data_IF_132838386129
#
_entry.id   IF_132838386129
#
_cell.length_a   1.000
_cell.length_b   1.000
_cell.length_c   1.000
_cell.angle_alpha   90.00
_cell.angle_beta   90.00
_cell.angle_gamma   90.00
#
_symmetry.space_group_name_H-M   'P 1'
#
loop_
_entity.id
_entity.type
_entity.pdbx_description
1 polymer ?
#
# COMPACT_ATOMS: atom_id res chain seq x y z
N UNK A 1 1.72 39.19 -55.99
CA UNK A 1 1.75 40.65 -55.55
C UNK A 1 0.85 40.69 -54.45
N UNK A 2 0.91 41.43 -53.51
CA UNK A 2 0.56 41.78 -52.33
C UNK A 2 -1.28 42.41 -52.32
N UNK A 3 -1.66 42.69 -51.18
CA UNK A 3 -2.64 43.34 -50.53
C UNK A 3 -3.99 43.08 -50.60
N UNK A 4 -5.09 43.07 -49.54
CA UNK A 4 -5.17 43.46 -48.14
C UNK A 4 -6.27 43.12 -47.28
N UNK A 5 -6.06 42.61 -46.46
CA UNK A 5 -7.61 42.81 -45.26
C UNK A 5 -8.62 43.64 -45.03
N UNK A 6 -9.35 43.62 -44.70
CA UNK A 6 -9.75 43.61 -43.41
C UNK A 6 -11.04 43.39 -42.58
N UNK A 7 -10.74 43.57 -41.18
CA UNK A 7 -11.43 43.23 -39.95
C UNK A 7 -13.04 42.57 -39.89
N UNK A 8 -13.27 41.94 -39.12
CA UNK A 8 -14.61 42.16 -38.17
C UNK A 8 -14.94 41.28 -37.16
N UNK A 9 -14.95 41.44 -36.14
CA UNK A 9 -15.73 42.14 -34.96
C UNK A 9 -16.38 40.83 -34.00
N UNK A 10 -16.03 40.84 -33.10
CA UNK A 10 -17.16 40.36 -31.52
C UNK A 10 -18.40 41.17 -32.03
N UNK A 11 -19.19 40.20 -31.33
CA UNK A 11 -20.11 40.69 -29.97
C UNK A 11 -20.20 39.52 -28.81
N UNK A 12 -20.10 40.44 -27.71
CA UNK A 12 -20.29 39.74 -26.52
C UNK A 12 -21.57 40.58 -25.74
N UNK A 13 -22.66 38.86 -25.59
CA UNK A 13 -23.73 39.57 -24.48
C UNK A 13 -24.16 38.76 -23.16
N UNK A 14 -23.95 39.66 -22.60
CA UNK A 14 -24.58 39.36 -20.92
C UNK A 14 -25.69 38.88 -20.84
N UNK A 15 -26.53 37.95 -20.71
CA UNK A 15 -27.52 38.17 -19.88
C UNK A 15 -27.64 37.31 -18.31
N UNK A 16 -27.62 38.26 -17.54
CA UNK A 16 -27.81 37.89 -15.84
C UNK A 16 -29.73 37.64 -15.79
N UNK A 17 -30.20 36.63 -15.37
CA UNK A 17 -31.13 36.46 -14.34
C UNK A 17 -31.00 36.41 -12.63
N UNK A 18 -31.24 36.64 -12.30
CA UNK A 18 -31.32 36.44 -10.63
C UNK A 18 -32.45 35.59 -10.38
N UNK A 19 -32.11 34.41 -9.76
CA UNK A 19 -33.59 33.86 -8.77
C UNK A 19 -32.70 34.22 -7.66
N UNK A 20 -33.43 34.29 -6.69
CA UNK A 20 -33.64 34.87 -5.27
C UNK A 20 -34.43 33.31 -4.83
N UNK A 21 -34.50 32.81 -3.80
CA UNK A 21 -34.86 31.83 -3.22
C UNK A 21 -34.66 31.33 -2.18
N UNK A 22 -35.00 32.35 -0.99
CA UNK A 22 -35.08 31.69 0.86
C UNK A 22 -33.88 30.57 1.35
N UNK A 23 -33.10 31.27 2.16
CA UNK A 23 -32.53 30.15 3.00
C UNK A 23 -33.28 30.00 4.17
N UNK A 24 -33.46 28.98 4.43
CA UNK A 24 -34.71 28.49 5.65
C UNK A 24 -33.64 28.03 6.50
N UNK A 25 -32.57 28.74 7.37
CA UNK A 25 -31.62 27.76 8.17
C UNK A 25 -32.12 27.67 9.64
N UNK A 26 -32.18 26.56 9.86
CA UNK A 26 -33.09 25.98 11.17
C UNK A 26 -31.86 25.60 12.09
N UNK A 27 -31.41 26.43 12.86
CA UNK A 27 -30.38 26.34 13.93
C UNK A 27 -31.69 25.83 15.03
N UNK A 28 -31.36 24.52 15.50
CA UNK A 28 -31.90 24.03 16.45
C UNK A 28 -30.44 24.39 18.07
N UNK A 29 -30.85 25.71 19.06
CA UNK A 29 -30.30 25.93 19.69
C UNK A 29 -30.47 24.82 21.35
N UNK A 30 -29.39 23.57 21.69
CA UNK A 30 -29.80 23.31 23.12
C UNK A 30 -29.27 23.92 23.89
N UNK A 31 -29.63 24.66 24.79
CA UNK A 31 -29.44 25.44 26.07
C UNK A 31 -29.40 24.39 26.88
N UNK A 32 -28.44 23.98 27.60
CA UNK A 32 -28.02 23.50 29.48
C UNK A 32 -27.13 24.09 30.19
N UNK A 33 -27.84 24.99 30.94
CA UNK A 33 -27.22 25.68 31.78
C UNK A 33 -26.44 24.76 32.98
N UNK A 34 -25.18 25.12 33.48
CA UNK A 34 -24.88 25.16 35.07
C UNK A 34 -24.85 23.49 35.84
N UNK A 35 -23.62 23.08 36.15
CA UNK A 35 -23.34 23.54 37.08
C UNK A 35 -21.71 22.79 37.79
N UNK A 36 -20.64 24.07 37.52
CA UNK A 36 -19.40 23.44 38.43
C UNK A 36 -19.27 22.76 39.60
N UNK A 37 -18.53 21.90 40.27
CA UNK A 37 -17.62 22.11 41.23
C UNK A 37 -15.97 21.14 41.30
N UNK A 38 -15.54 22.28 41.29
CA UNK A 38 -13.85 21.67 41.35
C UNK A 38 -14.00 22.38 43.03
N UNK A 39 -12.84 21.30 43.56
CA UNK A 39 -11.97 21.44 44.73
C UNK A 39 -10.92 20.18 45.07
N UNK A 40 -10.02 20.29 45.56
CA UNK A 40 -8.84 21.04 45.97
C UNK A 40 -7.76 20.18 46.48
N UNK A 41 -6.37 20.61 46.09
CA UNK A 41 -5.20 19.74 46.85
C UNK A 41 -5.71 19.80 47.94
N UNK A 42 -4.65 18.71 48.77
CA UNK A 42 -3.50 18.99 49.98
C UNK A 42 -2.61 17.31 49.58
N UNK A 43 -1.46 17.67 50.10
CA UNK A 43 -0.04 17.41 50.01
C UNK A 43 0.28 16.77 51.30
N UNK A 44 0.68 15.32 52.05
CA UNK A 44 1.23 15.55 52.80
C UNK A 44 2.17 14.33 53.28
N UNK A 45 3.43 14.70 52.83
CA UNK A 45 4.42 13.83 52.60
C UNK A 45 5.04 14.23 54.56
N UNK A 46 5.72 13.05 55.33
CA UNK A 46 6.75 13.17 55.70
C UNK A 46 7.91 12.13 55.49
N UNK A 47 9.10 12.46 55.19
CA UNK A 47 10.62 12.04 54.87
C UNK A 47 11.34 11.80 55.85
N UNK A 48 12.14 11.15 56.32
CA UNK A 48 13.74 11.13 57.48
C UNK A 48 12.80 10.45 58.96
N UNK A 49 13.97 9.76 59.51
CA UNK A 49 15.16 9.21 59.19
C UNK A 49 15.69 8.00 60.09
N UNK A 50 16.77 7.66 59.73
CA UNK A 50 18.42 7.25 60.61
C UNK A 50 17.91 5.73 61.78
N UNK A 51 18.60 4.89 61.32
CA UNK A 51 19.24 3.85 62.73
C UNK A 51 20.32 3.34 61.90
N UNK A 52 21.99 3.28 62.31
CA UNK A 52 22.79 2.53 61.67
C UNK A 52 22.94 1.52 62.46
N UNK A 53 23.43 0.17 61.56
CA UNK A 53 25.23 -0.09 62.23
C UNK A 53 25.75 -1.11 60.82
N UNK A 54 26.99 -0.86 60.96
CA UNK A 54 28.08 -1.33 60.29
C UNK A 54 28.56 -3.01 60.00
N UNK A 55 28.74 -3.41 59.21
CA UNK A 55 29.87 -4.46 58.92
C UNK A 55 30.06 -5.02 57.58
N UNK A 56 30.89 -4.37 56.94
CA UNK A 56 31.78 -4.94 55.59
C UNK A 56 32.01 -6.27 55.67
N UNK A 57 31.97 -7.23 55.11
CA UNK A 57 32.71 -8.32 54.51
C UNK A 57 32.16 -8.93 53.13
N UNK A 58 33.17 -8.76 52.17
CA UNK A 58 33.20 -8.91 50.91
C UNK A 58 33.43 -10.38 50.56
N UNK A 59 32.52 -10.66 49.51
CA UNK A 59 32.42 -11.97 49.08
C UNK A 59 32.38 -12.03 47.54
N UNK A 60 33.35 -12.26 46.72
CA UNK A 60 33.41 -12.20 44.92
C UNK A 60 32.31 -13.45 44.73
N UNK A 61 31.98 -13.17 43.61
CA UNK A 61 31.92 -14.32 42.66
C UNK A 61 30.45 -14.53 42.50
N UNK A 62 29.28 -14.14 41.55
CA UNK A 62 28.83 -15.26 40.58
C UNK A 62 28.34 -14.15 39.48
N UNK A 63 28.44 -13.73 38.02
CA UNK A 63 27.77 -13.28 37.17
C UNK A 63 26.86 -14.11 36.77
N UNK A 64 25.41 -13.66 37.39
CA UNK A 64 24.16 -14.29 36.17
C UNK A 64 23.58 -13.42 35.71
N UNK A 65 23.34 -12.97 34.24
CA UNK A 65 22.55 -12.33 33.96
C UNK A 65 21.50 -12.32 34.01
N UNK A 66 20.25 -12.18 34.50
CA UNK A 66 18.88 -11.97 34.43
C UNK A 66 18.34 -11.14 33.12
N UNK A 67 18.54 -12.11 32.22
CA UNK A 67 17.93 -11.98 30.85
C UNK A 67 16.40 -11.37 30.53
N UNK A 68 16.28 -10.38 31.91
CA UNK A 68 14.29 -10.21 31.48
C UNK A 68 13.81 -10.31 29.80
N UNK A 69 13.09 -11.62 29.52
CA UNK A 69 12.90 -12.21 28.54
C UNK A 69 11.58 -11.09 28.33
N UNK A 70 11.41 -9.87 27.14
CA UNK A 70 10.64 -9.07 26.67
C UNK A 70 9.91 -10.20 26.06
N UNK A 71 8.64 -9.98 26.39
CA UNK A 71 7.35 -10.71 25.51
C UNK A 71 7.01 -10.31 23.41
N UNK A 72 8.25 -11.17 23.21
CA UNK A 72 7.80 -11.03 21.74
C UNK A 72 6.57 -11.21 21.04
N UNK A 73 6.25 -9.99 20.48
CA UNK A 73 4.82 -10.07 19.10
C UNK A 73 4.43 -11.78 19.34
N UNK A 74 3.62 -11.90 19.11
CA UNK A 74 3.17 -13.29 19.21
C UNK A 74 3.46 -13.90 17.57
N UNK A 75 4.65 -14.71 17.57
CA UNK A 75 4.94 -15.75 16.31
C UNK A 75 3.41 -16.85 16.38
N UNK A 76 2.24 -16.22 15.73
CA UNK A 76 1.61 -17.54 15.24
C UNK A 76 2.23 -18.37 14.45
N UNK A 77 2.35 -19.90 15.65
CA UNK A 77 2.89 -20.78 15.42
C UNK A 77 2.35 -21.37 14.08
N UNK A 78 3.63 -21.52 13.07
CA UNK A 78 3.27 -21.00 11.39
C UNK A 78 2.18 -22.33 11.03
N UNK A 79 1.81 -21.56 10.65
CA UNK A 79 0.27 -22.65 9.63
C UNK A 79 1.53 -23.49 8.75
N UNK A 80 1.43 -24.51 8.25
CA UNK A 80 2.39 -25.12 7.56
C UNK A 80 1.70 -24.55 6.09
N UNK A 81 1.53 -23.54 5.60
CA UNK A 81 0.89 -23.47 4.29
C UNK A 81 1.74 -24.17 3.05
N UNK A 82 1.11 -24.96 2.25
CA UNK A 82 1.62 -25.15 1.30
C UNK A 82 1.91 -24.24 0.28
N UNK A 83 3.02 -23.82 -0.21
CA UNK A 83 3.28 -22.80 -1.19
C UNK A 83 3.51 -23.15 -2.51
N UNK A 84 3.16 -22.81 -3.63
CA UNK A 84 4.33 -23.44 -4.75
C UNK A 84 4.93 -21.91 -5.46
N UNK A 85 5.61 -22.51 -6.01
CA UNK A 85 6.81 -21.32 -6.99
C UNK A 85 6.43 -20.79 -8.25
N UNK A 86 6.04 -19.58 -8.35
CA UNK A 86 6.00 -19.41 -9.96
C UNK A 86 7.35 -18.76 -10.10
N UNK A 87 7.91 -18.90 -11.19
CA UNK A 87 9.09 -17.89 -11.95
C UNK A 87 8.38 -17.62 -13.47
N UNK A 88 8.51 -16.76 -13.48
CA UNK A 88 9.12 -15.18 -14.87
C UNK A 88 10.47 -15.69 -15.04
N UNK A 89 10.08 -15.89 -16.46
CA UNK A 89 11.83 -16.10 -17.63
C UNK A 89 11.70 -14.59 -18.04
N UNK A 90 10.53 -14.54 -18.71
CA UNK A 90 10.29 -13.52 -19.59
C UNK A 90 10.74 -12.08 -19.09
N UNK A 91 10.31 -11.56 -17.74
CA UNK A 91 10.14 -10.30 -17.09
C UNK A 91 11.17 -11.18 -15.61
N UNK A 92 12.28 -11.98 -16.03
CA UNK A 92 13.27 -12.29 -15.00
C UNK A 92 12.51 -11.81 -13.36
N UNK A 93 11.54 -12.49 -12.69
CA UNK A 93 11.07 -12.15 -11.49
C UNK A 93 10.68 -13.91 -10.79
N UNK A 94 10.26 -14.07 -9.72
CA UNK A 94 9.71 -15.14 -9.39
C UNK A 94 8.98 -14.72 -7.73
N UNK A 95 8.34 -15.32 -7.24
CA UNK A 95 7.52 -15.81 -6.09
C UNK A 95 6.99 -16.95 -5.89
N UNK A 96 6.37 -17.01 -4.54
CA UNK A 96 5.71 -18.06 -3.89
C UNK A 96 4.36 -17.73 -3.87
N UNK A 97 3.52 -18.51 -4.15
CA UNK A 97 2.03 -18.41 -3.48
C UNK A 97 1.35 -19.49 -3.17
N UNK A 98 0.24 -19.17 -2.10
CA UNK A 98 -0.49 -20.55 -1.50
C UNK A 98 -1.52 -21.56 -1.89
N UNK A 99 -0.98 -22.87 -1.87
CA UNK A 99 -1.83 -23.72 -2.73
C UNK A 99 -3.00 -24.32 -1.76
N UNK A 100 -2.28 -24.65 -0.77
CA UNK A 100 -3.40 -25.41 0.31
C UNK A 100 -3.14 -24.81 1.68
N UNK A 101 -3.74 -24.94 2.70
CA UNK A 101 -4.04 -25.07 3.74
C UNK A 101 -4.29 -25.64 4.78
N UNK A 102 -3.36 -26.98 4.57
CA UNK A 102 -3.34 -28.20 5.62
C UNK A 102 -4.34 -28.77 6.69
N UNK A 103 -3.93 -27.26 7.76
CA UNK A 103 -4.93 -27.27 8.99
C UNK A 103 -6.49 -26.97 8.78
N UNK A 104 -6.74 -26.58 7.57
CA UNK A 104 -8.25 -26.03 7.18
C UNK A 104 -8.96 -26.99 6.11
N UNK A 105 -8.29 -27.52 5.44
CA UNK A 105 -8.29 -28.45 4.38
C UNK A 105 -8.84 -27.41 3.16
N UNK A 106 -8.60 -26.25 3.59
CA UNK A 106 -8.60 -25.48 2.23
C UNK A 106 -7.73 -25.34 1.15
N UNK A 107 -8.10 -24.98 -0.13
CA UNK A 107 -7.76 -25.39 -1.08
C UNK A 107 -7.88 -24.20 -2.08
N UNK A 108 -6.83 -22.77 -2.23
CA UNK A 108 -6.53 -22.24 -3.25
C UNK A 108 -6.45 -22.83 -5.14
N UNK A 109 -7.81 -21.96 -5.18
CA UNK A 109 -8.21 -21.95 -6.95
C UNK A 109 -7.69 -21.34 -7.70
N UNK A 110 -6.58 -20.74 -8.05
CA UNK A 110 -5.81 -19.92 -8.47
C UNK A 110 -6.24 -20.39 -10.24
N UNK A 111 -6.53 -19.10 -10.93
CA UNK A 111 -6.59 -19.55 -11.69
C UNK A 111 -5.51 -18.00 -12.39
N UNK A 112 -4.70 -18.29 -13.79
CA UNK A 112 -4.01 -17.01 -14.25
C UNK A 112 -4.96 -16.73 -15.62
N UNK A 113 -5.56 -15.30 -14.69
CA UNK A 113 -6.55 -14.20 -15.83
C UNK A 113 -5.49 -13.90 -16.70
N UNK A 114 -4.26 -13.38 -16.27
CA UNK A 114 -3.16 -13.21 -17.72
C UNK A 114 -2.14 -13.89 -17.22
N UNK A 115 -1.45 -14.66 -18.52
CA UNK A 115 -0.44 -14.91 -18.37
C UNK A 115 1.18 -14.45 -18.44
N UNK A 116 2.15 -14.61 -17.73
CA UNK A 116 3.29 -14.19 -17.94
C UNK A 116 3.60 -13.55 -19.68
N UNK A 117 3.30 -12.30 -19.68
CA UNK A 117 3.63 -11.38 -20.97
C UNK A 117 4.63 -9.89 -21.18
N UNK A 118 5.30 -9.65 -22.21
CA UNK A 118 6.21 -8.73 -22.09
C UNK A 118 5.23 -7.65 -22.30
N UNK A 119 5.46 -6.84 -20.80
CA UNK A 119 5.05 -5.65 -20.60
C UNK A 119 4.01 -5.12 -20.96
N UNK A 120 2.87 -5.84 -20.83
CA UNK A 120 1.19 -5.88 -21.73
C UNK A 120 1.11 -5.39 -23.02
N UNK A 121 0.57 -5.54 -24.01
CA UNK A 121 0.21 -4.94 -25.64
C UNK A 121 -1.27 -4.17 -25.08
N UNK A 122 -2.48 -3.99 -23.90
CA UNK A 122 -3.45 -4.12 -23.33
C UNK A 122 -3.07 -2.12 -22.82
N UNK A 123 -4.05 -1.35 -24.14
CA UNK A 123 -4.30 -0.62 -24.12
C UNK A 123 -4.11 0.10 -22.44
N UNK A 124 -3.74 1.56 -22.16
CA UNK A 124 -3.59 1.82 -20.80
C UNK A 124 -5.16 2.25 -20.57
N UNK A 125 -5.42 1.51 -19.29
CA UNK A 125 -6.87 2.68 -19.02
C UNK A 125 -7.01 3.74 -19.09
N UNK A 126 -5.86 4.51 -18.41
CA UNK A 126 -6.05 6.06 -18.64
C UNK A 126 -4.77 6.41 -19.40
N UNK A 127 -4.87 7.47 -19.60
CA UNK A 127 -3.55 8.50 -20.37
C UNK A 127 -2.36 8.73 -19.86
N UNK A 128 -2.47 8.05 -18.40
CA UNK A 128 -1.81 8.46 -16.95
C UNK A 128 -1.29 6.95 -16.57
N UNK A 129 -1.95 5.33 -16.92
CA UNK A 129 -1.78 4.59 -16.79
C UNK A 129 -0.39 4.16 -17.16
N UNK A 130 1.01 4.28 -16.36
CA UNK A 130 1.98 4.09 -16.99
C UNK A 130 2.17 2.68 -16.62
N UNK A 131 2.08 1.95 -15.89
CA UNK A 131 1.95 0.34 -15.23
C UNK A 131 1.65 -0.30 -16.04
N UNK A 132 1.93 -1.37 -15.93
CA UNK A 132 1.44 -2.83 -17.28
C UNK A 132 1.77 -3.70 -15.94
N UNK A 133 0.44 -4.75 -16.25
CA UNK A 133 -0.01 -6.02 -15.51
C UNK A 133 0.47 -7.43 -16.56
N UNK A 134 2.21 -7.65 -16.13
CA UNK A 134 2.60 -8.62 -16.90
C UNK A 134 2.04 -10.01 -16.11
N UNK A 135 1.38 -10.23 -15.26
CA UNK A 135 1.13 -11.92 -14.69
C UNK A 135 -0.25 -11.41 -13.56
N UNK A 136 -1.10 -12.16 -13.87
CA UNK A 136 -1.98 -11.82 -12.78
C UNK A 136 -3.04 -13.34 -12.54
N UNK A 137 -2.65 -13.77 -11.17
CA UNK A 137 -3.76 -14.72 -10.92
C UNK A 137 -4.89 -14.49 -9.66
N UNK A 138 -6.37 -15.22 -10.14
CA UNK A 138 -7.29 -14.78 -9.50
C UNK A 138 -7.86 -15.67 -8.67
N UNK A 139 -8.17 -16.04 -7.55
CA UNK A 139 -8.74 -17.17 -6.67
C UNK A 139 -10.08 -16.64 -6.84
N UNK A 140 -10.88 -17.67 -7.68
CA UNK A 140 -12.44 -17.33 -8.03
C UNK A 140 -13.50 -17.43 -6.89
N UNK A 141 -12.91 -18.45 -5.91
CA UNK A 141 -13.69 -18.69 -5.20
C UNK A 141 -13.73 -17.60 -3.84
N UNK A 142 -12.54 -17.39 -3.39
CA UNK A 142 -12.35 -16.23 -2.22
C UNK A 142 -11.88 -14.96 -2.83
N UNK A 143 -11.74 -14.43 -4.03
CA UNK A 143 -11.92 -13.11 -4.37
C UNK A 143 -10.23 -12.81 -3.88
N UNK A 144 -9.61 -13.56 -3.98
CA UNK A 144 -8.07 -13.25 -3.62
C UNK A 144 -7.32 -12.86 -5.26
N UNK A 145 -6.47 -12.17 -4.98
CA UNK A 145 -5.73 -11.97 -6.07
C UNK A 145 -4.43 -11.31 -6.07
N UNK A 146 -3.20 -12.50 -6.96
CA UNK A 146 -2.07 -11.93 -6.93
C UNK A 146 -1.47 -11.19 -8.21
N UNK A 147 -0.95 -9.79 -8.12
CA UNK A 147 -0.84 -9.44 -9.71
C UNK A 147 0.62 -8.42 -9.39
N UNK A 148 1.11 -8.87 -10.40
CA UNK A 148 2.52 -8.05 -10.51
C UNK A 148 2.52 -6.91 -12.02
N UNK A 149 3.42 -5.82 -11.57
CA UNK A 149 3.14 -4.85 -12.49
C UNK A 149 4.36 -4.36 -12.35
N UNK A 150 4.71 -3.94 -13.99
CA UNK A 150 6.23 -2.93 -14.07
C UNK A 150 5.47 -1.54 -14.70
N UNK A 151 6.75 -0.61 -14.25
CA UNK A 151 5.94 0.77 -14.83
C UNK A 151 7.50 1.57 -14.50
N UNK A 152 8.00 2.61 -14.82
CA UNK A 152 8.13 3.63 -14.98
C UNK A 152 8.16 4.36 -13.65
N UNK A 153 8.92 4.97 -12.41
CA UNK A 153 9.01 5.41 -11.47
C UNK A 153 8.48 7.13 -11.68
N UNK A 154 7.18 7.39 -10.63
CA UNK A 154 5.96 8.61 -10.90
C UNK A 154 7.29 10.11 -10.60
N UNK A 155 7.87 10.91 -11.13
CA UNK A 155 8.66 11.82 -10.84
C UNK A 155 8.25 12.66 -9.87
N UNK A 156 6.92 12.88 -9.75
CA UNK A 156 5.83 13.38 -8.97
C UNK A 156 6.62 13.26 -6.93
N UNK A 157 6.83 11.89 -7.64
CA UNK A 157 6.96 11.40 -5.92
C UNK A 157 8.43 10.55 -5.96
N UNK A 158 9.10 10.57 -7.03
CA UNK A 158 10.43 10.01 -6.82
C UNK A 158 11.12 10.62 -7.76
N UNK A 159 11.56 12.14 -6.86
CA UNK A 159 12.37 13.53 -7.68
C UNK A 159 13.88 13.14 -7.81
N UNK A 160 14.64 11.82 -7.18
CA UNK A 160 16.00 11.55 -7.38
C UNK A 160 16.18 10.23 -8.36
N UNK A 161 17.03 9.70 -9.10
CA UNK A 161 16.87 8.56 -9.71
C UNK A 161 17.98 7.48 -8.71
N UNK A 162 18.58 8.20 -7.79
CA UNK A 162 19.29 7.13 -6.61
C UNK A 162 18.08 7.00 -5.87
N UNK A 163 18.12 5.25 -5.82
CA UNK A 163 17.02 4.60 -5.30
C UNK A 163 17.23 4.51 -3.89
N UNK A 164 18.49 4.84 -3.55
CA UNK A 164 19.43 4.83 -1.69
C UNK A 164 18.09 6.31 -0.93
N UNK A 165 18.25 6.98 -2.18
CA UNK A 165 16.97 7.98 -1.60
C UNK A 165 15.75 7.77 -1.53
N UNK A 166 15.33 6.92 -1.68
CA UNK A 166 13.70 6.38 -2.21
C UNK A 166 13.20 5.84 -0.63
N UNK A 167 11.82 6.60 -0.15
CA UNK A 167 11.55 6.20 1.21
C UNK A 167 10.52 5.16 0.93
N UNK A 168 9.76 4.11 1.57
CA UNK A 168 8.94 3.04 1.47
C UNK A 168 8.02 3.89 0.43
N UNK A 169 7.43 5.01 1.28
CA UNK A 169 5.80 5.31 1.25
C UNK A 169 5.91 6.26 -0.09
N UNK A 170 6.66 6.84 -0.67
CA UNK A 170 7.24 7.74 -1.74
C UNK A 170 6.78 6.60 -3.17
N UNK A 171 7.62 5.46 -2.74
CA UNK A 171 7.39 4.38 -3.80
C UNK A 171 6.44 3.58 -3.97
N UNK A 172 5.28 3.83 -3.15
CA UNK A 172 4.19 2.98 -2.72
C UNK A 172 3.23 4.19 -3.31
N UNK A 173 3.27 5.51 -3.27
CA UNK A 173 2.27 6.85 -3.58
C UNK A 173 2.60 6.72 -5.52
N UNK A 174 4.00 6.31 -5.78
CA UNK A 174 4.48 6.55 -7.06
C UNK A 174 3.85 5.50 -7.62
N UNK A 175 3.52 4.39 -7.22
CA UNK A 175 3.29 3.00 -7.79
C UNK A 175 1.84 2.84 -8.08
N UNK A 176 1.18 3.62 -6.76
CA UNK A 176 -0.63 3.98 -6.41
C UNK A 176 -1.08 4.92 -7.64
N UNK A 177 -0.41 6.19 -7.80
CA UNK A 177 -0.76 6.54 -8.38
C UNK A 177 -1.12 6.90 -10.45
N UNK A 178 0.18 5.30 -10.34
CA UNK A 178 -0.74 5.26 -11.81
C UNK A 178 -1.39 3.56 -12.28
N UNK A 179 -1.67 3.12 -11.02
CA UNK A 179 -2.48 1.78 -10.80
C UNK A 179 -3.67 2.87 -10.97
N UNK A 180 -4.20 3.50 -10.64
CA UNK A 180 -5.69 4.25 -10.83
C UNK A 180 -6.13 3.90 -12.08
N UNK A 181 -7.41 3.23 -12.88
CA UNK A 181 -7.76 3.24 -13.77
C UNK A 181 -8.97 4.44 -14.26
N UNK A 182 -9.58 5.37 -12.81
CA UNK A 182 -10.25 6.02 -13.68
C UNK A 182 -10.02 7.31 -13.87
N UNK A 183 -10.54 8.08 -14.64
CA UNK A 183 -10.33 9.69 -15.19
C UNK A 183 -10.57 10.35 -13.87
N UNK A 184 -10.46 10.42 -13.02
CA UNK A 184 -10.67 11.38 -11.77
C UNK A 184 -9.26 11.97 -11.47
N UNK A 185 -9.68 13.53 -10.73
CA UNK A 185 -8.65 14.18 -10.23
C UNK A 185 -7.65 13.74 -9.12
N UNK A 186 -6.36 14.63 -9.01
CA UNK A 186 -5.61 13.50 -8.30
C UNK A 186 -5.73 13.64 -6.87
N UNK A 187 -6.50 14.82 -6.01
CA UNK A 187 -7.21 14.65 -5.24
C UNK A 187 -7.76 13.48 -4.91
N UNK A 188 -8.94 13.21 -5.80
CA UNK A 188 -10.55 12.23 -5.90
C UNK A 188 -9.23 11.08 -5.65
N UNK A 189 -8.28 10.79 -6.61
CA UNK A 189 -7.41 9.60 -6.87
C UNK A 189 -6.45 8.78 -5.10
N UNK A 190 -5.87 10.08 -4.39
CA UNK A 190 -5.54 9.62 -3.54
C UNK A 190 -6.40 9.35 -2.02
N UNK A 191 -7.98 9.51 -2.53
CA UNK A 191 -9.22 9.63 -2.02
C UNK A 191 -9.91 7.92 -1.96
N UNK A 192 -9.14 7.20 -3.02
CA UNK A 192 -9.48 5.68 -3.60
C UNK A 192 -8.56 4.84 -3.13
N UNK A 193 -7.15 5.14 -2.97
CA UNK A 193 -6.24 4.29 -2.29
C UNK A 193 -5.18 5.22 -0.63
N UNK A 194 -5.14 3.84 0.50
CA UNK A 194 -4.94 4.38 1.70
C UNK A 194 -3.77 3.53 1.50
N UNK A 195 -2.66 4.21 1.84
CA UNK A 195 -1.55 3.90 2.17
C UNK A 195 -1.81 3.57 4.01
N UNK A 196 -0.94 1.80 4.72
CA UNK A 196 -1.49 2.02 5.83
C UNK A 196 -0.09 1.91 6.64
N UNK A 197 0.46 0.95 5.88
CA UNK A 197 2.06 1.14 6.77
C UNK A 197 3.26 0.98 5.31
N UNK A 198 4.05 1.70 5.57
CA UNK A 198 5.30 1.05 4.26
C UNK A 198 6.75 1.45 5.05
N UNK A 199 7.22 0.11 4.54
CA UNK A 199 9.05 -0.19 5.18
C UNK A 199 9.96 -0.38 3.98
N UNK A 200 11.21 -0.03 4.15
CA UNK A 200 12.10 -0.97 3.43
C UNK A 200 12.77 -2.08 3.73
N UNK A 201 13.03 -2.98 3.32
CA UNK A 201 14.13 -3.88 3.49
C UNK A 201 15.04 -4.56 2.78
N UNK A 202 15.93 -5.46 2.87
CA UNK A 202 17.40 -5.46 1.57
C UNK A 202 16.99 -6.85 1.73
N UNK A 203 17.08 -7.33 -0.18
CA UNK A 203 17.27 -8.56 -0.23
C UNK A 203 18.31 -8.56 -1.09
N UNK A 204 19.02 -9.65 -0.54
CA UNK A 204 20.37 -9.58 -1.44
C UNK A 204 21.44 -8.51 -1.84
N UNK A 205 21.13 -7.67 -0.63
CA UNK A 205 21.91 -6.23 -0.88
C UNK A 205 21.09 -4.90 -1.29
N UNK A 206 20.29 -5.68 -2.39
CA UNK A 206 18.97 -4.33 -3.28
C UNK A 206 17.85 -4.08 -2.17
N UNK A 207 17.58 -2.89 -2.52
CA UNK A 207 16.22 -2.28 -1.54
C UNK A 207 14.99 -2.88 -1.89
N UNK A 208 13.76 -3.14 -1.23
CA UNK A 208 12.79 -3.75 -1.69
C UNK A 208 11.59 -2.68 -0.55
N UNK A 209 11.05 -2.29 -1.02
CA UNK A 209 9.81 -1.41 -0.34
C UNK A 209 8.84 -2.36 -0.56
N UNK A 210 8.25 -2.34 0.83
CA UNK A 210 7.13 -3.45 0.82
C UNK A 210 5.89 -2.59 1.53
N UNK A 211 4.71 -2.85 1.11
CA UNK A 211 3.74 -1.64 1.89
C UNK A 211 2.01 -1.92 1.84
N UNK A 212 1.63 -2.02 2.61
CA UNK A 212 0.22 -1.60 3.07
C UNK A 212 -0.73 -1.04 2.46
N UNK A 213 -1.84 -1.54 1.69
CA UNK A 213 -2.40 -0.43 1.56
C UNK A 213 -4.24 -1.29 1.34
N UNK A 214 -5.47 -0.31 1.36
CA UNK A 214 -6.93 -0.08 1.14
C UNK A 214 -7.09 0.45 0.09
N UNK A 215 -7.85 -0.16 -1.31
CA UNK A 215 -8.28 0.25 -1.93
C UNK A 215 -10.37 0.22 -1.99
N UNK A 216 -10.70 1.25 -1.89
CA UNK A 216 -12.60 1.76 -2.15
C UNK A 216 -12.51 0.76 -3.14
N UNK A 217 -13.87 0.17 -2.88
CA UNK A 217 -14.74 -0.76 -3.92
C UNK A 217 -16.16 0.66 -4.15
N UNK A 218 -16.56 0.53 -5.00
CA UNK A 218 -17.30 1.89 -5.70
C UNK A 218 -18.80 1.12 -4.47
N UNK A 219 -18.90 2.26 -3.77
CA UNK A 219 -20.15 1.77 -2.86
C UNK A 219 -21.32 1.40 -4.09
N UNK A 220 -21.63 0.06 -4.07
CA UNK A 220 -23.03 -0.58 -4.57
C UNK A 220 -24.36 -0.35 -3.24
N UNK A 221 -25.12 -0.03 -3.57
CA UNK A 221 -26.37 0.38 -2.82
C UNK A 221 -26.87 -0.71 -2.02
N UNK A 222 -26.03 -1.91 -2.13
CA UNK A 222 -26.63 -3.57 -1.56
C UNK A 222 -25.44 -4.10 -0.78
N UNK A 223 -24.47 -3.43 -0.07
CA UNK A 223 -23.74 -3.96 0.39
C UNK A 223 -23.57 -3.30 1.81
N UNK A 224 -23.16 -4.09 2.92
CA UNK A 224 -23.00 -3.82 4.17
C UNK A 224 -21.82 -3.30 4.26
N UNK A 225 -21.13 -2.07 5.04
CA UNK A 225 -20.13 -1.51 5.41
C UNK A 225 -18.99 -2.02 5.88
N UNK A 226 -18.47 -3.10 5.57
CA UNK A 226 -17.07 -3.85 5.75
C UNK A 226 -16.76 -4.14 4.60
N UNK A 227 -17.83 -4.33 3.16
CA UNK A 227 -17.09 -4.77 2.21
C UNK A 227 -16.78 -3.68 1.40
N UNK A 228 -16.61 -2.48 1.98
CA UNK A 228 -16.16 -1.50 0.98
C UNK A 228 -14.67 -1.41 0.71
N UNK A 229 -14.17 -2.33 1.22
CA UNK A 229 -12.55 -2.02 1.11
C UNK A 229 -12.20 -3.03 0.61
N UNK A 230 -11.11 -3.33 -0.47
CA UNK A 230 -9.90 -4.88 -0.69
C UNK A 230 -8.79 -4.39 0.24
N UNK A 231 -8.26 -5.00 0.87
CA UNK A 231 -6.78 -4.77 1.87
C UNK A 231 -6.09 -5.52 0.57
N UNK A 232 -4.95 -4.75 0.55
CA UNK A 232 -3.45 -5.08 -0.32
C UNK A 232 -2.17 -5.23 0.35
N UNK A 233 -1.40 -6.12 0.23
CA UNK A 233 0.48 -6.36 0.65
C UNK A 233 0.91 -6.23 -0.82
N UNK A 234 1.52 -5.40 -0.90
CA UNK A 234 2.52 -5.35 -1.69
C UNK A 234 3.82 -5.20 -1.38
N UNK A 235 5.24 -6.04 -2.81
CA UNK A 235 6.66 -5.40 -2.45
C UNK A 235 7.04 -4.51 -3.81
N UNK A 236 7.68 -3.93 -3.94
CA UNK A 236 8.27 -3.39 -5.25
C UNK A 236 10.14 -3.31 -4.83
N UNK A 237 10.69 -3.90 -5.99
CA UNK A 237 11.91 -4.21 -6.08
C UNK A 237 11.88 -2.97 -7.29
N UNK A 238 13.17 -2.20 -7.35
CA UNK A 238 13.88 -1.19 -8.57
C UNK A 238 14.36 -2.23 -9.32
N UNK A 239 14.38 -1.83 -11.22
CA UNK A 239 15.91 -2.93 -12.10
C UNK A 239 15.47 -1.52 -13.50
N UNK A 240 16.66 -1.25 -13.64
CA UNK A 240 17.27 -0.19 -14.96
C UNK A 240 16.25 0.54 -15.19
N UNK A 241 15.63 1.10 -13.75
CA UNK A 241 14.85 2.90 -13.85
C UNK A 241 13.17 2.43 -13.88
N UNK A 242 12.94 1.02 -13.84
CA UNK A 242 11.75 0.22 -13.99
C UNK A 242 11.25 -0.19 -12.20
N UNK A 243 9.89 -0.02 -11.84
CA UNK A 243 9.72 -0.95 -10.67
C UNK A 243 8.75 -1.83 -11.23
N UNK A 244 9.58 -2.71 -10.49
CA UNK A 244 8.50 -4.06 -10.15
C UNK A 244 7.97 -4.30 -9.09
N UNK A 245 6.61 -4.55 -9.34
CA UNK A 245 5.50 -4.60 -8.26
C UNK A 245 4.62 -5.63 -8.23
N UNK A 246 4.76 -6.50 -6.74
CA UNK A 246 3.68 -7.71 -7.02
C UNK A 246 2.77 -6.85 -5.56
N UNK A 247 1.63 -7.00 -5.69
CA UNK A 247 0.89 -7.32 -4.87
C UNK A 247 -0.33 -8.05 -5.07
N UNK A 248 -0.59 -8.11 -3.60
CA UNK A 248 -1.44 -9.76 -2.97
C UNK A 248 -2.67 -8.78 -2.37
N UNK A 249 -4.16 -9.77 -2.62
CA UNK A 249 -4.97 -8.67 -2.03
C UNK A 249 -5.86 -10.03 -1.79
N UNK A 250 -7.15 -9.48 -0.87
CA UNK A 250 -8.14 -9.86 -0.28
C UNK A 250 -9.27 -8.90 0.40
N UNK A 251 -10.39 -9.56 0.09
CA UNK A 251 -11.80 -8.57 1.17
C UNK A 251 -11.36 -8.10 2.42
N UNK A 252 -11.84 -6.92 2.74
CA UNK A 252 -11.24 -6.29 3.90
C UNK A 252 -12.00 -7.44 5.18
N UNK A 253 -13.09 -8.05 4.97
CA UNK A 253 -13.76 -8.95 6.08
C UNK A 253 -12.79 -10.16 6.08
N UNK A 254 -11.75 -10.76 5.08
CA UNK A 254 -11.42 -11.74 4.78
C UNK A 254 -9.97 -11.51 5.31
N UNK A 255 -9.30 -9.94 5.46
CA UNK A 255 -7.60 -9.75 6.17
C UNK A 255 -7.37 -10.43 7.27
N UNK A 256 -7.75 -10.62 7.76
CA UNK A 256 -7.46 -11.75 9.31
C UNK A 256 -7.05 -12.98 9.22
N UNK A 257 -7.85 -13.50 8.49
CA UNK A 257 -7.85 -14.77 7.64
C UNK A 257 -6.37 -15.32 6.82
N UNK A 258 -6.40 -14.27 5.40
CA UNK A 258 -5.89 -14.49 4.82
C UNK A 258 -4.50 -13.36 4.26
N UNK A 259 -4.75 -12.89 5.04
CA UNK A 259 -3.32 -11.30 4.89
C UNK A 259 -2.09 -12.07 5.35
N UNK A 260 -1.59 -12.41 6.45
CA UNK A 260 -0.61 -13.84 6.50
C UNK A 260 0.15 -14.50 5.81
N UNK A 261 -0.94 -15.16 4.60
CA UNK A 261 -0.50 -15.49 4.05
C UNK A 261 0.33 -15.00 2.32
N UNK A 262 -0.94 -14.20 2.27
CA UNK A 262 -0.66 -13.17 0.93
C UNK A 262 0.82 -11.99 1.12
N UNK A 263 1.17 -12.04 2.65
CA UNK A 263 2.12 -10.65 2.98
C UNK A 263 3.52 -12.07 2.81
N UNK A 264 3.48 -13.61 2.89
CA UNK A 264 4.36 -14.39 2.99
C UNK A 264 4.72 -14.56 1.56
N UNK A 265 3.99 -14.03 0.61
CA UNK A 265 3.48 -14.77 -0.92
C UNK A 265 4.64 -13.09 -1.14
N UNK A 266 4.19 -11.93 -0.67
CA UNK A 266 4.75 -10.56 -0.94
C UNK A 266 6.53 -10.89 -1.03
N UNK A 267 6.91 -11.07 0.63
CA UNK A 267 7.87 -10.98 1.07
C UNK A 267 8.91 -12.33 0.26
N UNK A 268 8.18 -12.96 -0.68
CA UNK A 268 9.02 -13.79 -1.42
C UNK A 268 9.58 -13.42 -2.60
N UNK A 269 8.84 -12.50 -3.18
CA UNK A 269 9.36 -11.41 -4.29
C UNK A 269 10.65 -11.15 -4.42
N UNK A 270 11.24 -12.02 -5.58
CA UNK A 270 12.51 -11.36 -5.99
C UNK A 270 12.94 -11.46 -6.99
N UNK A 271 13.56 -10.15 -7.90
CA UNK A 271 14.29 -10.22 -8.93
C UNK A 271 15.11 -11.21 -9.49
N UNK A 272 15.22 -11.68 -10.65
CA UNK A 272 16.16 -13.14 -11.01
C UNK A 272 17.24 -12.74 -11.82
N UNK A 273 18.38 -13.00 -11.85
CA UNK A 273 19.43 -12.80 -12.90
C UNK A 273 18.46 -12.83 -14.30
N UNK A 274 18.81 -11.43 -15.02
CA UNK A 274 18.16 -11.75 -16.31
C UNK A 274 18.51 -12.52 -17.70
N UNK A 275 17.82 -13.37 -18.36
CA UNK A 275 18.13 -14.40 -18.89
C UNK A 275 18.14 -14.18 -20.61
N UNK A 276 18.16 -14.60 -21.33
CA UNK A 276 18.25 -14.65 -22.69
C UNK A 276 17.07 -14.14 -23.30
N UNK A 277 15.74 -14.58 -22.91
CA UNK A 277 14.35 -13.84 -23.05
C UNK A 277 13.90 -12.50 -22.31
N UNK A 278 14.69 -12.48 -22.14
CA UNK A 278 14.44 -10.62 -20.92
C UNK A 278 14.95 -9.52 -21.81
N UNK A 279 14.06 -8.91 -21.94
CA UNK A 279 14.18 -8.03 -22.86
C UNK A 279 13.83 -6.59 -22.08
N UNK A 280 15.15 -5.75 -21.59
CA UNK A 280 14.47 -4.68 -20.45
C UNK A 280 13.72 -3.46 -20.97
N UNK A 281 13.31 -2.61 -20.50
CA UNK A 281 11.40 -2.17 -20.19
C UNK A 281 12.37 -0.80 -21.27
N UNK A 282 13.58 -0.55 -21.26
CA UNK A 282 14.28 0.65 -21.87
C UNK A 282 13.88 0.59 -23.11
N UNK A 283 13.94 -1.00 -23.69
CA UNK A 283 14.03 -1.44 -25.27
C UNK A 283 12.53 -1.47 -25.72
N UNK A 284 11.65 -1.39 -25.49
CA UNK A 284 10.50 -1.28 -25.37
C UNK A 284 9.36 -0.18 -24.50
N UNK A 285 9.69 1.37 -24.56
CA UNK A 285 9.14 2.37 -23.82
C UNK A 285 7.84 2.27 -24.62
N UNK A 286 7.56 2.34 -25.91
CA UNK A 286 6.04 2.89 -26.12
C UNK A 286 5.28 1.43 -25.47
N UNK A 287 5.39 0.56 -24.83
CA UNK A 287 4.61 -0.51 -24.07
C UNK A 287 4.27 0.60 -23.18
N UNK A 288 4.78 1.60 -22.29
CA UNK A 288 4.47 1.97 -21.12
C UNK A 288 3.53 3.26 -21.58
N UNK A 289 3.58 3.78 -22.95
CA UNK A 289 2.84 5.10 -23.43
C UNK A 289 2.17 5.42 -24.11
#
# INVERSE_FOLDING_TARGET
MVLLSPSLSLPRLHFIRNHRGSIVQGQKNCRLNNKAKVCSCASSKPIQQNGFCRRDLVLFGLSSSLSLGFPTPGSVAGEDVKMASFVDEINAYTYLYPMELPSKKFLFKWVESRKPERYSSAAPLSPNARLRIVSERVDIIDNLIISVTIGPPNVQFLKSKDKSTWNAKDVADSVLSDKSALRVTSSQRMAESSVLDAHTSKVDGEPYWFYEYLVRKSPTNLGQEPNLYRHYVASTAEREGYLYSISASTLGMQWDEMGPFLEKSVASFHLLPPTDDYVPPYKDPWRFW
#
